data_IF_751105320725
#
_entry.id   IF_751105320725
#
_cell.length_a   1.000
_cell.length_b   1.000
_cell.length_c   1.000
_cell.angle_alpha   90.00
_cell.angle_beta   90.00
_cell.angle_gamma   90.00
#
_symmetry.space_group_name_H-M   'P 1'
#
loop_
_entity.id
_entity.type
_entity.pdbx_description
1 polymer ?
#
# COMPACT_ATOMS: atom_id res chain seq x y z
N UNK A 1 -21.65 18.60 -2.43
CA UNK A 1 -20.80 19.56 -3.23
C UNK A 1 -19.87 18.20 -3.41
N UNK A 2 -19.12 18.26 -4.96
CA UNK A 2 -18.28 17.01 -5.73
C UNK A 2 -17.16 17.03 -5.32
N UNK A 3 -16.20 15.96 -4.60
CA UNK A 3 -15.19 16.37 -3.65
C UNK A 3 -13.99 16.34 -5.42
N UNK A 4 -13.42 17.05 -5.62
CA UNK A 4 -12.60 17.36 -6.48
C UNK A 4 -11.35 16.70 -6.04
N UNK A 5 -10.87 15.82 -6.58
CA UNK A 5 -9.88 14.75 -6.39
C UNK A 5 -8.30 15.35 -7.59
N UNK A 6 -7.20 16.52 -7.06
CA UNK A 6 -6.15 16.57 -7.61
C UNK A 6 -5.77 15.33 -8.38
N UNK A 7 -5.25 14.80 -9.64
CA UNK A 7 -5.17 13.05 -10.20
C UNK A 7 -3.92 12.78 -9.70
N UNK A 8 -2.95 13.41 -9.12
CA UNK A 8 -1.43 13.53 -8.50
C UNK A 8 -1.19 13.08 -7.00
N UNK A 9 -2.49 13.17 -6.28
CA UNK A 9 -2.73 13.67 -4.91
C UNK A 9 -1.76 12.65 -4.17
N UNK A 10 -1.63 11.55 -4.48
CA UNK A 10 -0.63 10.12 -4.46
C UNK A 10 0.56 10.42 -4.37
N UNK A 11 1.08 11.86 -5.22
CA UNK A 11 2.34 11.89 -4.65
C UNK A 11 2.78 12.85 -3.80
N UNK A 12 2.12 12.93 -2.78
CA UNK A 12 2.15 14.04 -1.61
C UNK A 12 1.52 13.88 -0.29
N UNK A 13 0.11 13.10 -0.20
CA UNK A 13 -0.75 12.58 0.96
C UNK A 13 0.67 11.76 1.62
N UNK A 14 1.25 10.85 1.12
CA UNK A 14 1.89 9.56 2.13
C UNK A 14 3.59 10.17 3.25
N UNK A 15 2.99 11.12 3.86
CA UNK A 15 3.85 11.89 4.91
C UNK A 15 3.74 11.63 6.65
N UNK A 16 4.28 12.18 7.37
CA UNK A 16 4.33 12.09 8.66
C UNK A 16 2.77 12.82 9.20
N UNK A 17 2.14 12.94 8.28
CA UNK A 17 0.12 12.98 8.49
C UNK A 17 -0.68 12.06 8.15
N UNK A 18 0.12 11.26 7.52
CA UNK A 18 -0.72 10.16 7.22
C UNK A 18 -0.07 9.00 8.22
N UNK A 19 0.73 8.90 8.08
CA UNK A 19 1.30 7.91 10.16
C UNK A 19 0.73 8.16 10.93
N UNK A 20 0.29 9.37 11.25
CA UNK A 20 -0.28 9.60 12.32
C UNK A 20 -2.31 9.20 12.27
N UNK A 21 -2.39 9.82 10.74
CA UNK A 21 -4.03 9.54 10.56
C UNK A 21 -4.70 8.10 10.61
N UNK A 22 -3.60 7.12 9.89
CA UNK A 22 -3.58 5.63 9.60
C UNK A 22 -3.43 5.08 10.72
N UNK A 23 -2.82 5.57 11.98
CA UNK A 23 -1.96 5.12 13.16
C UNK A 23 -2.72 3.70 13.54
N UNK A 24 -4.16 3.36 13.26
CA UNK A 24 -4.74 2.20 13.81
C UNK A 24 -4.67 1.07 12.56
N UNK A 25 -4.12 1.44 11.90
CA UNK A 25 -3.58 0.20 10.73
C UNK A 25 -2.18 0.03 11.10
N UNK A 26 -1.43 1.43 10.22
CA UNK A 26 -0.07 1.54 10.01
C UNK A 26 0.38 1.15 11.36
N UNK A 27 0.21 1.61 12.29
CA UNK A 27 0.95 1.68 13.75
C UNK A 27 0.31 0.21 14.72
N UNK A 28 -0.53 -0.63 14.21
CA UNK A 28 -0.81 -1.92 14.75
C UNK A 28 0.02 -2.49 14.61
N UNK A 29 0.91 -3.67 15.53
CA UNK A 29 1.99 -4.57 15.36
C UNK A 29 1.16 -5.12 15.35
N UNK A 30 0.09 -5.51 15.91
CA UNK A 30 -0.77 -7.04 16.33
C UNK A 30 -1.34 -7.55 14.75
N UNK A 31 -1.89 -5.99 14.06
CA UNK A 31 -2.80 -5.81 12.56
C UNK A 31 -1.43 -6.93 11.39
N UNK A 32 -0.33 -5.96 11.58
CA UNK A 32 0.98 -6.65 10.50
C UNK A 32 1.95 -7.64 10.96
N UNK A 33 1.52 -8.24 12.56
CA UNK A 33 2.05 -10.24 12.42
C UNK A 33 0.50 -10.44 11.62
N UNK A 34 -0.29 -10.47 12.04
CA UNK A 34 -1.84 -11.09 11.39
C UNK A 34 -1.86 -11.12 9.89
N UNK A 35 -1.78 -9.93 9.33
CA UNK A 35 -1.05 -9.70 8.04
C UNK A 35 0.12 -10.49 7.12
N UNK A 36 0.89 -10.75 7.66
CA UNK A 36 2.19 -11.41 7.85
C UNK A 36 2.05 -13.15 8.23
N UNK A 37 1.13 -13.46 8.55
CA UNK A 37 0.78 -14.80 9.13
C UNK A 37 0.17 -15.24 7.67
N UNK A 38 -0.72 -13.84 7.47
CA UNK A 38 -1.87 -14.57 5.75
C UNK A 38 -0.67 -14.59 4.85
N UNK A 39 0.21 -13.36 4.53
CA UNK A 39 1.70 -13.84 3.29
C UNK A 39 2.22 -14.49 3.51
N UNK A 40 2.85 -15.39 4.53
CA UNK A 40 3.33 -16.46 4.99
C UNK A 40 2.74 -17.72 5.09
N UNK A 41 1.51 -17.44 5.09
CA UNK A 41 0.21 -19.11 4.67
C UNK A 41 0.25 -19.34 2.79
N UNK A 42 -0.13 -17.92 2.22
CA UNK A 42 -0.23 -18.00 0.66
C UNK A 42 0.73 -18.33 0.28
N UNK A 43 2.14 -17.81 0.45
CA UNK A 43 3.58 -17.51 -0.20
C UNK A 43 4.06 -19.12 -0.14
N UNK A 44 4.86 -19.59 -0.84
CA UNK A 44 5.93 -20.75 -0.80
C UNK A 44 7.33 -20.09 -0.24
N UNK A 45 6.81 -19.10 0.22
CA UNK A 45 8.27 -18.55 1.02
C UNK A 45 9.42 -19.19 2.08
N UNK A 46 10.58 -19.25 1.48
CA UNK A 46 12.08 -19.47 2.14
C UNK A 46 12.57 -18.75 2.50
N UNK A 47 13.56 -18.81 3.63
CA UNK A 47 14.28 -17.45 4.46
C UNK A 47 15.37 -16.91 3.89
N UNK A 48 15.87 -17.77 2.72
CA UNK A 48 16.53 -16.79 1.53
C UNK A 48 16.06 -16.85 0.06
N UNK A 49 14.65 -16.43 -0.01
CA UNK A 49 14.52 -16.07 -1.42
C UNK A 49 14.64 -14.11 -1.40
N UNK A 50 14.97 -13.81 -2.42
CA UNK A 50 14.51 -12.59 -2.45
C UNK A 50 12.92 -12.05 -2.67
N UNK A 51 12.57 -11.19 -2.08
CA UNK A 51 11.87 -10.26 -1.92
C UNK A 51 11.35 -8.74 -2.13
N UNK A 52 10.51 -8.30 -2.99
CA UNK A 52 10.62 -7.08 -3.48
C UNK A 52 8.62 -6.30 -2.50
N UNK A 53 9.21 -5.55 -1.74
CA UNK A 53 8.07 -5.07 -0.93
C UNK A 53 7.46 -3.69 -1.93
N UNK A 54 7.01 -3.90 -2.63
CA UNK A 54 6.80 -2.58 -4.22
C UNK A 54 5.38 -1.83 -2.94
N UNK A 55 5.78 -0.60 -2.87
CA UNK A 55 4.91 0.26 -2.67
C UNK A 55 4.80 0.11 -1.03
N UNK A 56 5.97 0.23 -0.63
CA UNK A 56 6.61 -0.92 1.01
C UNK A 56 6.25 0.15 1.93
N UNK A 57 5.70 1.92 1.45
CA UNK A 57 5.44 2.49 2.82
C UNK A 57 6.68 2.88 3.51
N UNK A 58 5.98 2.44 4.84
CA UNK A 58 7.24 2.26 6.10
C UNK A 58 8.03 1.06 6.79
N UNK A 59 7.60 0.03 5.28
CA UNK A 59 8.28 -1.02 5.68
C UNK A 59 7.45 -1.97 6.62
N UNK A 60 6.69 -1.88 7.01
CA UNK A 60 5.63 -2.70 8.40
C UNK A 60 5.85 -4.25 7.96
N UNK A 61 5.68 -4.16 7.10
CA UNK A 61 5.49 -5.64 6.35
C UNK A 61 6.36 -6.46 6.92
N UNK A 62 7.52 -5.59 5.26
CA UNK A 62 8.99 -6.43 5.13
C UNK A 62 9.59 -6.64 6.78
N UNK A 63 9.63 -5.75 8.10
CA UNK A 63 10.51 -5.21 9.16
C UNK A 63 9.72 -6.58 10.26
N UNK A 64 8.35 -7.29 9.88
CA UNK A 64 8.14 -8.13 10.49
C UNK A 64 8.41 -9.14 10.04
N UNK A 65 8.29 -9.65 8.73
CA UNK A 65 9.38 -10.60 7.72
C UNK A 65 10.68 -11.12 8.50
N UNK A 66 11.79 -10.01 8.69
CA UNK A 66 12.99 -9.75 9.06
C UNK A 66 13.07 -10.16 10.02
N UNK A 67 12.20 -9.83 11.59
CA UNK A 67 11.61 -10.15 12.31
C UNK A 67 11.27 -11.71 12.34
N UNK A 68 10.77 -12.75 11.40
CA UNK A 68 10.64 -13.78 11.41
C UNK A 68 11.63 -14.63 10.63
N UNK A 69 12.70 -14.28 10.68
CA UNK A 69 14.24 -14.41 10.41
C UNK A 69 13.96 -14.25 8.39
N UNK A 70 13.55 -13.67 7.98
CA UNK A 70 13.52 -14.09 6.25
C UNK A 70 15.08 -12.66 6.36
N UNK A 71 15.16 -12.89 5.33
CA UNK A 71 17.28 -11.57 4.72
C UNK A 71 17.11 -11.07 3.64
N UNK A 72 16.44 -10.98 3.09
CA UNK A 72 16.81 -10.20 1.64
C UNK A 72 15.21 -9.47 0.71
N UNK A 73 15.79 -8.46 1.26
CA UNK A 73 14.58 -7.37 0.81
C UNK A 73 14.73 -6.41 0.23
N UNK A 74 14.14 -5.95 -1.07
CA UNK A 74 14.31 -4.31 -1.44
C UNK A 74 13.31 -3.69 -1.04
N UNK A 75 12.69 -2.41 -0.88
CA UNK A 75 11.58 -1.93 -0.27
C UNK A 75 11.83 -0.63 -1.21
N UNK A 76 10.50 -0.80 -2.24
CA UNK A 76 10.26 0.78 -2.95
C UNK A 76 9.39 1.25 -2.77
N UNK A 77 9.33 2.67 -2.67
CA UNK A 77 7.68 3.57 -2.75
C UNK A 77 8.54 4.99 -3.19
N UNK A 78 6.73 5.23 -3.56
CA UNK A 78 7.17 6.66 -4.25
C UNK A 78 7.55 7.83 -3.43
N UNK A 79 6.99 7.74 -1.85
CA UNK A 79 7.77 8.58 -0.95
C UNK A 79 8.95 8.37 -0.40
N UNK A 80 9.38 9.69 -0.56
CA UNK A 80 10.58 9.56 0.33
C UNK A 80 10.39 10.01 1.86
N UNK A 81 9.59 10.51 2.55
CA UNK A 81 9.03 10.47 3.67
C UNK A 81 9.19 9.14 4.39
N UNK A 82 8.81 8.52 3.65
CA UNK A 82 8.56 6.46 3.80
C UNK A 82 9.60 5.96 3.83
N UNK A 83 10.51 5.86 3.10
CA UNK A 83 11.70 5.45 2.37
C UNK A 83 12.48 6.03 3.88
N UNK A 84 12.33 7.36 4.37
CA UNK A 84 13.00 7.44 5.31
C UNK A 84 12.89 7.21 6.47
N UNK A 85 11.56 7.03 6.65
CA UNK A 85 10.98 6.33 7.86
C UNK A 85 11.33 4.70 7.56
N UNK A 86 11.27 4.24 6.81
CA UNK A 86 11.71 3.06 6.61
C UNK A 86 13.39 2.95 7.14
N UNK A 87 13.74 3.90 6.40
CA UNK A 87 15.25 3.65 6.78
C UNK A 87 16.01 3.74 8.41
N UNK A 88 15.12 4.35 8.22
CA UNK A 88 15.70 5.03 10.06
C UNK A 88 15.26 3.72 11.48
N UNK A 89 13.95 3.37 11.35
CA UNK A 89 13.59 1.72 11.37
C UNK A 89 14.71 0.65 11.29
N UNK A 90 15.26 0.67 9.93
CA UNK A 90 15.75 -0.41 9.52
C UNK A 90 17.57 -0.62 10.42
N UNK A 91 18.20 1.03 10.69
CA UNK A 91 19.49 1.09 11.25
C UNK A 91 19.14 0.34 12.57
N UNK A 92 17.82 1.28 13.24
CA UNK A 92 17.22 0.83 14.70
C UNK A 92 17.18 -0.43 15.10
N UNK A 93 16.71 -1.42 14.35
CA UNK A 93 16.90 -2.79 14.23
C UNK A 93 17.54 -3.48 13.47
N UNK A 94 18.61 -3.09 13.16
CA UNK A 94 19.68 -3.68 12.79
C UNK A 94 19.33 -4.36 11.77
N UNK A 95 18.25 -4.31 11.00
CA UNK A 95 18.20 -4.86 9.48
C UNK A 95 18.73 -4.63 8.64
N UNK A 96 19.22 -5.29 7.34
CA UNK A 96 19.93 -4.80 6.05
C UNK A 96 19.05 -5.20 4.50
N UNK A 97 18.43 -4.21 4.61
CA UNK A 97 17.45 -4.07 3.78
C UNK A 97 18.27 -2.47 2.20
N UNK A 98 17.55 -3.27 1.19
CA UNK A 98 17.78 -2.29 0.05
C UNK A 98 16.54 -1.65 0.31
N UNK A 99 17.00 0.17 0.16
CA UNK A 99 15.93 1.17 -0.70
C UNK A 99 15.80 1.71 -1.78
N UNK A 100 14.91 1.76 -2.50
CA UNK A 100 14.63 2.40 -3.40
C UNK A 100 13.76 3.32 -3.54
N UNK A 101 13.40 4.39 -3.71
CA UNK A 101 12.89 5.42 -3.74
C UNK A 101 12.78 5.90 -5.72
N UNK A 102 11.06 5.38 -5.89
CA UNK A 102 11.05 5.16 -7.55
C UNK A 102 9.27 4.86 -7.34
N UNK A 103 8.60 4.88 -8.51
CA UNK A 103 7.42 4.49 -8.95
C UNK A 103 7.37 3.52 -9.40
N UNK A 104 6.26 2.89 -8.92
CA UNK A 104 6.13 1.36 -9.03
C UNK A 104 5.50 1.07 -10.73
N UNK A 105 4.94 1.84 -11.14
CA UNK A 105 5.33 1.60 -13.00
C UNK A 105 6.14 0.93 -13.12
N UNK A 106 7.11 2.17 -13.42
CA UNK A 106 9.03 1.74 -13.74
C UNK A 106 9.78 1.87 -12.85
N UNK A 107 10.26 1.27 -12.10
CA UNK A 107 11.38 1.00 -10.82
C UNK A 107 12.78 0.47 -11.20
N UNK A 108 13.20 0.84 -12.22
CA UNK A 108 14.36 0.58 -13.11
C UNK A 108 15.48 -0.43 -12.43
N UNK A 109 14.57 -1.52 -11.61
CA UNK A 109 15.09 -2.95 -10.88
C UNK A 109 15.46 -3.90 -11.72
N UNK A 110 16.20 -4.70 -11.99
CA UNK A 110 16.76 -5.66 -13.16
C UNK A 110 15.56 -6.85 -12.88
N UNK A 111 15.11 -6.98 -14.45
CA UNK A 111 14.48 -8.26 -14.61
C UNK A 111 14.45 -9.54 -13.54
N UNK A 112 13.16 -10.44 -13.55
CA UNK A 112 13.64 -11.99 -13.00
C UNK A 112 14.67 -12.00 -11.98
N UNK A 113 14.53 -10.93 -11.07
CA UNK A 113 15.57 -10.98 -9.69
C UNK A 113 14.93 -11.57 -9.00
N UNK A 114 13.43 -11.47 -8.48
CA UNK A 114 12.89 -11.85 -6.75
C UNK A 114 11.92 -12.88 -6.97
N UNK A 115 12.18 -13.45 -6.01
CA UNK A 115 11.49 -14.64 -6.33
C UNK A 115 9.81 -14.10 -5.58
N UNK A 116 9.47 -13.09 -5.05
CA UNK A 116 8.25 -12.76 -4.65
C UNK A 116 7.91 -11.19 -4.61
N UNK A 117 6.41 -10.94 -4.99
CA UNK A 117 6.60 -9.36 -4.88
C UNK A 117 5.59 -9.48 -4.05
N UNK A 118 5.59 -8.40 -3.26
CA UNK A 118 4.00 -7.87 -1.81
C UNK A 118 4.23 -6.73 -2.92
N UNK A 119 2.51 -6.45 -2.57
CA UNK A 119 2.09 -5.19 -2.71
C UNK A 119 0.74 -5.18 -1.80
N UNK A 120 1.06 -4.61 -0.51
CA UNK A 120 0.41 -4.34 0.77
C UNK A 120 -0.01 -2.96 0.90
N UNK A 121 -1.45 -3.34 1.88
CA UNK A 121 -1.74 -2.03 2.19
C UNK A 121 -2.58 -1.21 1.51
N UNK A 122 -3.51 -2.01 0.70
CA UNK A 122 -4.44 -1.63 -0.83
C UNK A 122 -3.44 -0.21 -1.72
N UNK A 123 -2.45 -0.52 -1.82
CA UNK A 123 -1.53 0.59 -2.25
C UNK A 123 -1.70 0.07 -3.88
N UNK A 124 -2.70 -0.77 -4.82
CA UNK A 124 -2.99 -0.53 -5.79
C UNK A 124 -4.64 0.47 -5.87
N UNK A 125 -4.82 0.83 -7.49
CA UNK A 125 -5.81 1.48 -7.55
C UNK A 125 -5.80 3.27 -6.69
N UNK A 126 -4.81 3.56 -6.14
CA UNK A 126 -4.69 5.22 -6.30
C UNK A 126 -4.35 6.25 -7.51
N UNK A 127 -3.55 5.80 -8.14
CA UNK A 127 -3.13 6.39 -9.35
C UNK A 127 -4.77 6.19 -10.80
N UNK A 128 -4.71 7.24 -10.96
CA UNK A 128 -6.77 7.41 -11.46
C UNK A 128 -6.48 7.16 -13.08
N UNK A 129 -4.68 6.96 -14.09
CA UNK A 129 -4.95 6.75 -14.98
C UNK A 129 -5.47 5.55 -15.25
N UNK A 130 -6.27 5.18 -16.76
CA UNK A 130 -6.87 4.08 -16.68
C UNK A 130 -5.53 2.42 -16.80
N UNK A 131 -4.39 2.65 -16.97
CA UNK A 131 -3.60 1.75 -17.09
C UNK A 131 -2.81 2.09 -16.26
N UNK A 132 -2.86 2.21 -15.14
CA UNK A 132 -1.70 2.63 -14.11
C UNK A 132 -1.65 1.56 -12.98
N UNK A 133 -2.48 1.03 -12.74
CA UNK A 133 -2.63 -0.32 -12.10
C UNK A 133 -2.30 -1.51 -12.98
N UNK A 134 -2.43 -1.69 -14.14
CA UNK A 134 -1.86 -2.75 -14.98
C UNK A 134 -0.56 -2.54 -15.40
N UNK A 135 -0.15 -1.42 -15.33
CA UNK A 135 1.84 -1.10 -15.57
C UNK A 135 2.20 -1.46 -14.39
N UNK A 136 1.55 -0.70 -13.28
CA UNK A 136 2.08 -1.51 -11.87
C UNK A 136 2.52 -2.99 -12.15
N UNK A 137 1.45 -3.86 -12.57
CA UNK A 137 1.37 -5.16 -12.50
C UNK A 137 2.19 -5.95 -12.97
N UNK A 138 2.49 -5.28 -14.15
CA UNK A 138 3.04 -6.01 -15.45
C UNK A 138 4.61 -5.01 -14.81
N UNK A 139 5.38 -4.65 -14.32
CA UNK A 139 6.33 -4.04 -13.80
C UNK A 139 6.53 -4.94 -12.98
N UNK A 140 5.64 -5.47 -11.78
CA UNK A 140 5.99 -6.59 -10.74
C UNK A 140 6.11 -7.92 -11.34
N UNK A 141 5.22 -8.04 -12.51
CA UNK A 141 5.64 -9.58 -13.56
C UNK A 141 7.04 -9.78 -13.70
N UNK A 142 7.55 -8.17 -14.46
CA UNK A 142 8.39 -8.13 -15.33
C UNK A 142 9.84 -8.85 -14.07
N UNK A 143 9.68 -8.18 -12.53
CA UNK A 143 10.56 -8.33 -12.15
C UNK A 143 10.50 -9.71 -11.01
N UNK A 144 9.41 -10.26 -11.06
CA UNK A 144 9.38 -11.98 -10.86
C UNK A 144 10.28 -12.96 -11.55
N UNK A 145 10.70 -13.75 -10.89
CA UNK A 145 11.72 -15.16 -11.52
C UNK A 145 10.51 -15.98 -12.37
N UNK A 146 10.66 -16.52 -13.38
CA UNK A 146 10.04 -17.56 -13.54
C UNK A 146 9.48 -18.35 -12.16
N UNK A 147 8.41 -18.60 -12.00
CA UNK A 147 7.75 -19.54 -11.22
C UNK A 147 7.64 -18.76 -9.83
N UNK A 148 7.82 -17.78 -9.70
CA UNK A 148 7.78 -16.40 -8.95
C UNK A 148 6.14 -15.89 -8.30
N UNK A 149 5.76 -15.41 -7.26
CA UNK A 149 4.77 -15.30 -6.32
C UNK A 149 4.52 -13.49 -6.74
N UNK A 150 3.25 -13.03 -7.02
CA UNK A 150 3.13 -12.22 -6.48
C UNK A 150 1.67 -11.57 -5.56
N UNK A 151 1.57 -11.46 -4.55
CA UNK A 151 0.78 -11.03 -3.80
C UNK A 151 0.42 -9.56 -3.31
N UNK A 152 -0.91 -9.53 -3.98
CA UNK A 152 -1.53 -8.04 -3.81
C UNK A 152 -2.51 -7.95 -2.56
N UNK A 153 -2.80 -7.36 -1.67
CA UNK A 153 -3.71 -6.91 -0.69
C UNK A 153 -4.39 -5.59 -0.84
N UNK A 154 -5.77 -5.64 -1.48
CA UNK A 154 -6.81 -4.28 -1.68
C UNK A 154 -7.81 -4.80 -0.86
N UNK A 155 -8.72 -3.61 -0.74
CA UNK A 155 -9.92 -3.18 -0.16
C UNK A 155 -10.76 -3.62 -1.01
N UNK A 156 -11.43 -4.48 -0.52
CA UNK A 156 -12.56 -5.25 -0.78
C UNK A 156 -13.70 -4.44 -1.77
N UNK A 157 -13.68 -3.79 -2.73
CA UNK A 157 -14.82 -2.95 -3.34
C UNK A 157 -16.58 -3.38 -2.85
N UNK A 158 -17.22 -4.50 -3.04
CA UNK A 158 -18.37 -4.58 -2.98
C UNK A 158 -18.42 -4.45 -1.02
N UNK A 159 -17.59 -4.93 -0.29
CA UNK A 159 -17.94 -4.57 1.08
C UNK A 159 -18.15 -3.10 1.34
N UNK A 160 -16.96 -1.77 0.61
CA UNK A 160 -17.30 -0.82 0.90
C UNK A 160 -18.06 -0.72 0.00
N UNK A 161 -18.78 -0.99 -1.05
CA UNK A 161 -19.91 -0.63 -1.62
C UNK A 161 -21.03 -0.48 -0.69
N UNK A 162 -21.36 -1.64 -0.26
CA UNK A 162 -22.44 -2.11 0.54
C UNK A 162 -22.85 -1.99 2.02
N UNK A 163 -21.60 -1.34 2.48
CA UNK A 163 -21.50 -0.70 3.70
C UNK A 163 -21.21 1.00 3.55
N UNK A 164 -20.92 1.40 2.34
CA UNK A 164 -20.76 2.74 2.59
C UNK A 164 -21.38 3.74 3.58
N UNK A 165 -20.57 4.35 4.14
CA UNK A 165 -20.81 5.94 5.09
C UNK A 165 -20.15 7.15 4.28
N UNK A 166 -20.99 8.06 4.06
CA UNK A 166 -20.34 9.21 3.15
C UNK A 166 -19.30 10.03 4.17
N UNK A 167 -19.92 10.10 5.34
CA UNK A 167 -19.17 10.86 6.41
C UNK A 167 -18.36 10.02 7.57
N UNK A 168 -17.16 9.94 7.95
CA UNK A 168 -16.82 9.68 9.23
C UNK A 168 -15.75 10.32 9.95
N UNK A 169 -15.71 10.14 11.33
CA UNK A 169 -14.95 10.88 11.78
C UNK A 169 -13.98 10.15 13.03
N UNK A 170 -12.83 10.19 13.72
CA UNK A 170 -12.43 9.37 14.91
C UNK A 170 -10.97 10.26 15.25
N UNK A 171 -11.16 10.05 16.63
CA UNK A 171 -9.90 11.08 17.73
C UNK A 171 -8.64 9.83 17.70
N UNK A 172 -7.87 10.88 17.45
CA UNK A 172 -6.02 10.22 17.71
C UNK A 172 -5.29 10.87 19.06
N UNK A 173 -5.56 10.22 20.26
CA UNK A 173 -5.27 10.20 21.11
C UNK A 173 -6.29 11.73 21.79
N UNK A 174 -5.76 12.69 22.24
CA UNK A 174 -6.71 13.29 23.14
C UNK A 174 -6.64 15.02 22.39
N UNK A 175 -5.56 14.94 21.13
CA UNK A 175 -5.34 15.92 20.58
C UNK A 175 -5.67 16.36 19.06
N UNK A 176 -6.09 14.98 18.45
CA UNK A 176 -5.99 15.39 16.52
C UNK A 176 -7.84 14.21 16.58
N UNK A 177 -8.25 15.12 15.56
CA UNK A 177 -9.48 14.55 14.98
C UNK A 177 -9.51 14.54 13.67
N UNK A 178 -9.95 13.30 13.12
CA UNK A 178 -9.81 12.95 11.19
C UNK A 178 -10.77 13.07 11.36
N UNK A 179 -11.30 13.66 9.96
CA UNK A 179 -13.08 14.12 9.25
C UNK A 179 -12.35 13.61 8.27
N UNK A 180 -13.73 12.38 7.50
CA UNK A 180 -13.42 12.05 6.24
C UNK A 180 -14.75 12.04 5.70
N UNK A 181 -14.96 13.20 4.89
CA UNK A 181 -16.36 12.92 3.56
C UNK A 181 -15.85 12.30 2.22
N UNK A 182 -16.87 11.00 1.79
CA UNK A 182 -16.71 10.58 0.92
C UNK A 182 -17.89 10.50 0.13
N UNK A 183 -16.83 10.55 -1.56
CA UNK A 183 -18.53 9.86 -2.57
C UNK A 183 -18.30 8.83 -3.13
N UNK A 184 -18.79 7.56 -3.81
CA UNK A 184 -18.63 7.61 -4.57
C UNK A 184 -19.57 7.45 -5.77
N UNK A 185 -17.95 7.04 -7.09
CA UNK A 185 -18.46 7.16 -8.59
C UNK A 185 -18.02 6.37 -9.23
N UNK A 186 -19.30 5.34 -9.41
CA UNK A 186 -18.75 3.72 -9.67
C UNK A 186 -18.15 3.26 -9.07
N UNK A 187 -16.82 3.01 -9.51
CA UNK A 187 -15.67 1.84 -8.58
C UNK A 187 -14.52 3.08 -8.06
N UNK A 188 -14.87 4.18 -8.08
CA UNK A 188 -14.22 5.41 -7.36
C UNK A 188 -14.53 5.34 -6.69
N UNK A 189 -13.72 5.64 -5.35
CA UNK A 189 -13.96 6.00 -3.77
C UNK A 189 -13.40 7.43 -3.65
N UNK A 190 -13.99 8.39 -3.98
CA UNK A 190 -13.61 9.82 -4.00
C UNK A 190 -13.52 10.16 -2.22
N UNK A 191 -13.01 10.53 -1.83
CA UNK A 191 -12.06 11.40 -0.32
C UNK A 191 -11.73 12.56 0.16
N UNK A 192 -12.30 13.45 0.93
CA UNK A 192 -12.03 14.51 1.42
C UNK A 192 -11.27 14.39 2.65
N UNK A 193 -10.14 14.38 3.25
CA UNK A 193 -9.60 14.23 4.63
C UNK A 193 -9.43 15.70 5.36
N UNK A 194 -10.06 15.91 6.99
CA UNK A 194 -9.36 17.06 7.26
C UNK A 194 -8.58 16.62 8.81
N UNK A 195 -8.25 17.55 8.83
CA UNK A 195 -7.17 16.55 10.12
C UNK A 195 -7.11 17.86 10.75
N UNK A 196 -7.55 17.66 12.24
CA UNK A 196 -7.70 19.39 13.24
C UNK A 196 -7.01 18.67 14.43
N UNK A 197 -6.21 19.66 15.07
CA UNK A 197 -5.58 19.23 16.60
C UNK A 197 -6.32 20.76 17.31
N UNK A 198 -6.27 20.07 18.38
CA UNK A 198 -6.57 21.10 19.50
C UNK A 198 -6.01 21.78 20.15
N UNK A 199 -4.93 22.21 19.77
CA UNK A 199 -3.60 23.07 19.66
C UNK A 199 -3.53 23.75 18.48
N UNK A 200 -2.83 23.03 18.08
CA UNK A 200 -2.50 23.36 16.05
C UNK A 200 -3.76 23.68 14.99
N UNK A 201 -5.14 23.68 15.23
CA UNK A 201 -5.70 23.86 14.53
C UNK A 201 -5.87 23.09 13.32
N UNK A 202 -6.29 23.62 12.09
CA UNK A 202 -5.58 22.93 10.94
C UNK A 202 -4.67 22.41 10.50
N UNK A 203 -4.09 20.85 10.45
CA UNK A 203 -2.69 20.20 9.78
C UNK A 203 -3.05 20.00 8.19
N UNK A 204 -4.57 19.17 8.02
CA UNK A 204 -4.50 18.67 6.99
C UNK A 204 -5.84 19.22 6.38
N UNK A 205 -6.07 19.64 5.01
CA UNK A 205 -7.17 19.65 4.29
C UNK A 205 -6.83 19.05 3.02
N UNK A 206 -6.71 17.75 2.50
CA UNK A 206 -6.80 17.18 1.19
C UNK A 206 -7.63 16.19 0.51
N UNK A 207 -7.48 15.98 -0.39
CA UNK A 207 -8.54 14.93 -1.33
C UNK A 207 -7.63 13.88 -1.62
N UNK A 208 -8.46 12.95 -1.99
CA UNK A 208 -7.67 11.53 -2.74
C UNK A 208 -8.77 10.51 -3.06
N UNK A 209 -8.44 9.50 -3.84
CA UNK A 209 -9.07 8.72 -4.26
C UNK A 209 -8.37 7.44 -4.32
N UNK A 210 -9.03 6.14 -4.60
CA UNK A 210 -9.20 4.89 -4.56
C UNK A 210 -9.80 4.50 -5.28
N UNK A 211 -9.30 3.23 -6.47
CA UNK A 211 -10.25 2.36 -7.53
C UNK A 211 -10.31 1.07 -6.48
N UNK A 212 -11.53 0.63 -6.40
CA UNK A 212 -12.72 -0.31 -5.48
C UNK A 212 -12.46 -1.42 -6.79
N UNK A 213 -11.84 -2.77 -6.24
CA UNK A 213 -11.83 -3.68 -7.25
C UNK A 213 -13.19 -4.77 -6.61
N UNK A 214 -13.20 -5.28 -6.99
CA UNK A 214 -14.37 -6.76 -6.97
C UNK A 214 -12.74 -7.84 -7.30
N UNK A 215 -13.35 -8.83 -6.93
CA UNK A 215 -12.48 -10.37 -6.98
C UNK A 215 -12.43 -10.87 -8.50
N UNK A 216 -13.36 -10.36 -9.63
CA UNK A 216 -13.62 -10.89 -11.00
C UNK A 216 -12.40 -9.70 -11.49
N UNK A 217 -12.76 -8.25 -11.59
CA UNK A 217 -12.05 -7.26 -12.00
C UNK A 217 -10.90 -7.41 -11.68
N UNK A 218 -10.59 -8.04 -10.57
CA UNK A 218 -8.96 -7.72 -10.01
C UNK A 218 -8.19 -9.14 -10.89
N UNK A 219 -9.14 -10.45 -10.98
CA UNK A 219 -8.49 -11.61 -11.36
C UNK A 219 -8.19 -11.30 -12.75
N UNK A 220 -9.33 -10.54 -13.35
CA UNK A 220 -8.99 -10.02 -14.85
C UNK A 220 -8.01 -9.38 -14.93
N UNK A 221 -7.88 -8.46 -14.37
CA UNK A 221 -6.49 -7.47 -14.74
C UNK A 221 -4.91 -8.18 -14.58
N UNK A 222 -4.53 -9.28 -13.22
CA UNK A 222 -3.88 -10.37 -12.98
C UNK A 222 -3.57 -10.94 -14.63
N UNK A 223 -4.60 -11.49 -15.20
CA UNK A 223 -4.55 -12.36 -16.12
C UNK A 223 -4.36 -11.90 -17.36
N UNK A 224 -4.56 -10.24 -17.57
CA UNK A 224 -4.04 -9.74 -19.34
C UNK A 224 -2.93 -9.05 -18.77
N UNK A 225 -2.52 -9.21 -17.36
CA UNK A 225 -1.00 -8.72 -17.71
C UNK A 225 -0.09 -9.98 -17.93
N UNK A 226 -0.52 -11.22 -17.92
CA UNK A 226 0.01 -12.47 -18.22
C UNK A 226 0.30 -13.54 -16.69
N UNK A 227 -0.02 -13.21 -15.63
CA UNK A 227 -0.26 -14.04 -14.53
C UNK A 227 -0.97 -15.58 -14.60
N UNK A 228 -0.31 -16.09 -14.23
CA UNK A 228 -1.47 -17.32 -14.46
C UNK A 228 -1.67 -18.00 -12.65
N UNK A 229 -2.61 -19.08 -12.56
CA UNK A 229 -3.05 -19.31 -10.92
C UNK A 229 -3.77 -18.38 -10.43
N UNK A 230 -4.33 -17.29 -11.10
CA UNK A 230 -4.49 -16.09 -9.99
C UNK A 230 -5.56 -17.12 -9.04
N UNK A 231 -5.46 -16.61 -7.53
CA UNK A 231 -6.17 -16.65 -6.64
C UNK A 231 -6.40 -15.55 -5.89
N UNK A 232 -8.48 -15.12 -5.69
CA UNK A 232 -8.64 -14.08 -5.29
C UNK A 232 -9.52 -14.29 -3.73
#
# INVERSE_FOLDING_TARGET
MDITVNPDWWKSIFDEVYLLTDARSVGDEALTRREVDVICNMLPMQKNHKILDLCCGHGRHSFELCKRGFKSFTLLDYSSTMIDVARKKAIECGYLVEFVQGDARKTDLSSETFDHVLIMGNSLGYIQEQDADAEILAEAFRLLRPEGWLLVDVTDGLAVKNSFTPNAWHEIGEDTVVCRQRELRGDILCAREIVLSRQKGLIRDRTYAARLYDSQTLANLFSHVGFIQVKV
#
